data_IF_827021959030
#
_entry.id   IF_827021959030
#
_cell.length_a   1.000
_cell.length_b   1.000
_cell.length_c   1.000
_cell.angle_alpha   90.00
_cell.angle_beta   90.00
_cell.angle_gamma   90.00
#
_symmetry.space_group_name_H-M   'P 1'
#
loop_
_entity.id
_entity.type
_entity.pdbx_description
1 polymer ?
#
# COMPACT_ATOMS: atom_id res chain seq x y z
N UNK A 1 37.14 -38.35 16.04
CA UNK A 1 37.39 -38.64 14.70
C UNK A 1 38.23 -37.67 14.14
N UNK A 2 39.63 -37.89 13.87
CA UNK A 2 39.95 -36.95 12.76
C UNK A 2 39.67 -36.65 11.28
N UNK A 3 38.93 -35.62 11.17
CA UNK A 3 38.29 -35.45 9.72
C UNK A 3 39.11 -35.61 8.34
N UNK A 4 39.13 -36.57 7.99
CA UNK A 4 40.02 -36.81 6.86
C UNK A 4 39.97 -35.73 5.81
N UNK A 5 41.33 -35.04 5.66
CA UNK A 5 41.49 -34.01 4.48
C UNK A 5 41.59 -34.43 3.05
N UNK A 6 40.26 -34.26 2.39
CA UNK A 6 39.78 -34.60 1.09
C UNK A 6 40.72 -34.10 0.14
N UNK A 7 41.58 -34.33 -0.38
CA UNK A 7 42.50 -33.31 -0.94
C UNK A 7 42.06 -33.40 -2.53
N UNK A 8 41.52 -31.83 -3.14
CA UNK A 8 40.40 -31.88 -4.61
C UNK A 8 40.94 -32.62 -5.88
N UNK A 9 40.06 -33.38 -6.13
CA UNK A 9 40.38 -34.34 -7.07
C UNK A 9 40.62 -33.39 -8.57
N UNK A 10 40.90 -32.64 -8.93
CA UNK A 10 40.97 -31.85 -10.27
C UNK A 10 42.64 -31.93 -10.70
N UNK A 11 42.72 -32.02 -11.94
CA UNK A 11 43.78 -31.98 -12.40
C UNK A 11 43.15 -30.96 -13.72
N UNK A 12 43.95 -30.24 -14.12
CA UNK A 12 43.96 -28.94 -15.45
C UNK A 12 44.98 -29.73 -16.54
N UNK A 13 44.06 -29.87 -17.61
CA UNK A 13 44.44 -30.12 -18.76
C UNK A 13 44.65 -29.29 -19.53
N UNK A 14 46.01 -29.05 -20.19
CA UNK A 14 46.35 -28.14 -21.25
C UNK A 14 47.15 -28.28 -22.55
N UNK A 15 46.25 -28.05 -23.24
CA UNK A 15 46.84 -28.34 -24.62
C UNK A 15 48.22 -27.84 -25.17
N UNK A 16 49.15 -28.32 -25.86
CA UNK A 16 50.50 -27.76 -26.54
C UNK A 16 50.01 -27.27 -27.92
N UNK A 17 49.80 -26.12 -27.76
CA UNK A 17 49.52 -25.34 -29.20
C UNK A 17 50.81 -24.37 -29.86
N UNK A 18 51.97 -24.77 -30.67
CA UNK A 18 52.80 -23.82 -31.26
C UNK A 18 53.90 -24.23 -30.14
N UNK A 19 55.03 -23.38 -30.80
CA UNK A 19 56.96 -23.08 -30.22
C UNK A 19 57.13 -22.36 -28.83
N UNK A 20 55.59 -21.68 -28.39
CA UNK A 20 56.03 -20.89 -26.92
C UNK A 20 55.47 -21.77 -25.75
N UNK A 21 56.60 -22.71 -25.11
CA UNK A 21 56.05 -23.05 -23.55
C UNK A 21 56.54 -21.66 -22.83
N UNK A 22 56.26 -21.06 -22.25
CA UNK A 22 56.37 -20.21 -20.89
C UNK A 22 57.02 -20.96 -19.95
N UNK A 23 58.47 -21.35 -19.76
CA UNK A 23 58.81 -21.64 -18.90
C UNK A 23 58.71 -21.53 -17.17
N UNK A 24 58.05 -19.87 -17.44
CA UNK A 24 57.68 -18.97 -16.17
C UNK A 24 55.99 -19.49 -15.81
N UNK A 25 55.25 -19.99 -17.05
CA UNK A 25 53.28 -20.45 -17.00
C UNK A 25 53.71 -22.00 -16.19
N UNK A 26 54.76 -22.82 -16.77
CA UNK A 26 54.75 -23.96 -16.19
C UNK A 26 55.36 -23.96 -14.41
N UNK A 27 55.73 -23.53 -14.35
CA UNK A 27 56.84 -22.83 -12.80
C UNK A 27 55.43 -22.48 -12.09
N UNK A 28 54.80 -21.23 -12.56
CA UNK A 28 53.40 -20.88 -11.96
C UNK A 28 52.37 -22.05 -11.58
N UNK A 29 52.28 -23.39 -12.85
CA UNK A 29 51.11 -23.81 -12.42
C UNK A 29 51.80 -24.76 -11.62
N UNK A 30 52.97 -25.48 -11.76
CA UNK A 30 53.59 -26.07 -10.36
C UNK A 30 53.43 -25.60 -9.07
N UNK A 31 53.23 -24.56 -9.04
CA UNK A 31 53.56 -23.94 -7.55
C UNK A 31 51.75 -23.76 -6.81
N UNK A 32 51.17 -23.09 -7.84
CA UNK A 32 49.98 -23.06 -7.58
C UNK A 32 48.97 -24.10 -7.69
N UNK A 33 49.21 -25.25 -8.54
CA UNK A 33 47.98 -26.15 -8.49
C UNK A 33 48.35 -27.35 -7.95
N UNK A 34 49.89 -27.12 -7.40
CA UNK A 34 50.34 -28.33 -6.52
C UNK A 34 50.92 -29.64 -7.82
N UNK A 35 51.15 -29.44 -8.14
CA UNK A 35 51.34 -30.18 -9.53
C UNK A 35 50.45 -31.12 -11.04
N UNK A 36 49.23 -30.46 -10.11
CA UNK A 36 48.08 -31.44 -10.62
C UNK A 36 47.50 -30.71 -12.17
N UNK A 37 48.59 -30.65 -13.01
CA UNK A 37 48.23 -29.98 -14.34
C UNK A 37 48.82 -31.11 -15.62
N UNK A 38 48.33 -31.68 -16.45
CA UNK A 38 49.04 -32.36 -17.35
C UNK A 38 49.07 -31.45 -18.92
N UNK A 39 49.32 -31.99 -19.99
CA UNK A 39 50.01 -31.38 -20.92
C UNK A 39 50.09 -32.31 -22.05
N UNK A 40 48.81 -32.01 -22.43
CA UNK A 40 48.54 -32.54 -24.45
C UNK A 40 49.20 -32.09 -25.62
N UNK A 41 50.24 -32.89 -26.02
CA UNK A 41 50.54 -32.50 -27.57
C UNK A 41 49.02 -33.21 -28.51
N UNK A 42 48.09 -32.01 -28.95
CA UNK A 42 47.10 -32.91 -29.96
C UNK A 42 47.38 -33.33 -30.71
N UNK A 43 48.64 -32.57 -31.61
CA UNK A 43 49.12 -32.89 -32.53
C UNK A 43 50.36 -33.84 -33.09
N UNK A 44 50.15 -34.86 -32.01
CA UNK A 44 51.24 -36.34 -31.97
C UNK A 44 50.22 -37.26 -31.37
N UNK A 45 48.74 -37.61 -32.15
CA UNK A 45 48.30 -38.90 -31.49
C UNK A 45 48.55 -40.17 -31.35
N UNK A 46 49.82 -40.47 -32.00
CA UNK A 46 50.11 -41.49 -31.83
C UNK A 46 51.45 -41.58 -30.60
N UNK A 47 51.59 -40.98 -29.82
CA UNK A 47 52.32 -40.85 -28.53
C UNK A 47 51.38 -41.05 -27.55
N UNK A 48 51.21 -42.28 -27.38
CA UNK A 48 50.67 -42.88 -26.18
C UNK A 48 51.28 -42.48 -24.96
N UNK A 49 52.48 -42.48 -24.82
CA UNK A 49 53.20 -41.76 -23.49
C UNK A 49 52.31 -40.87 -22.81
N UNK A 50 52.02 -40.01 -23.21
CA UNK A 50 51.00 -38.86 -22.95
C UNK A 50 49.71 -39.06 -22.02
N UNK A 51 49.73 -40.46 -22.68
CA UNK A 51 47.98 -40.77 -22.16
C UNK A 51 48.55 -41.70 -20.70
N UNK A 52 49.47 -42.27 -20.86
CA UNK A 52 50.19 -43.17 -20.11
C UNK A 52 50.31 -42.54 -18.62
N UNK A 53 51.18 -41.05 -18.73
CA UNK A 53 51.42 -39.92 -17.43
C UNK A 53 50.75 -39.51 -17.07
N UNK A 54 49.22 -39.24 -17.76
CA UNK A 54 48.10 -38.73 -17.46
C UNK A 54 47.72 -39.68 -16.08
N UNK A 55 47.55 -40.96 -16.60
CA UNK A 55 46.69 -42.31 -16.11
C UNK A 55 47.86 -42.43 -14.58
N UNK A 56 49.08 -42.68 -14.85
CA UNK A 56 50.05 -42.72 -13.80
C UNK A 56 49.65 -41.62 -12.56
N UNK A 57 49.50 -40.30 -12.98
CA UNK A 57 49.43 -38.87 -12.06
C UNK A 57 48.15 -38.91 -11.92
N UNK A 58 46.49 -39.30 -12.09
CA UNK A 58 45.69 -39.65 -11.77
C UNK A 58 45.85 -40.78 -10.90
N UNK A 59 46.25 -42.07 -10.82
CA UNK A 59 46.22 -42.58 -9.90
C UNK A 59 47.21 -42.37 -8.39
N UNK A 60 48.18 -41.60 -8.75
CA UNK A 60 49.18 -41.26 -7.92
C UNK A 60 48.00 -40.18 -7.04
N UNK A 61 47.09 -39.32 -7.65
CA UNK A 61 46.36 -38.30 -6.72
C UNK A 61 45.52 -39.20 -5.92
N UNK A 62 44.52 -40.17 -6.63
CA UNK A 62 43.42 -41.12 -5.75
C UNK A 62 44.14 -41.94 -4.86
N UNK A 63 45.58 -42.24 -4.75
CA UNK A 63 46.42 -43.06 -4.10
C UNK A 63 46.68 -42.28 -2.73
N UNK A 64 46.84 -40.79 -2.92
CA UNK A 64 47.11 -39.72 -1.87
C UNK A 64 45.89 -39.02 -1.34
N UNK A 65 45.07 -39.30 -1.78
CA UNK A 65 43.72 -39.53 -1.41
C UNK A 65 42.85 -40.55 -0.41
N UNK A 66 43.85 -41.72 -0.20
CA UNK A 66 43.12 -42.97 0.41
C UNK A 66 42.38 -43.88 -0.63
N UNK A 67 42.41 -43.84 -1.83
CA UNK A 67 41.58 -43.89 -2.66
C UNK A 67 40.54 -43.47 -2.77
N UNK A 68 39.78 -42.22 -2.13
CA UNK A 68 38.22 -42.29 -2.22
C UNK A 68 38.32 -41.63 -3.85
N UNK A 69 37.17 -42.16 -4.37
CA UNK A 69 36.63 -41.56 -6.02
C UNK A 69 35.37 -40.68 -5.63
N UNK A 70 34.66 -39.90 -6.29
CA UNK A 70 33.51 -38.99 -6.26
C UNK A 70 32.96 -40.67 -6.70
N UNK A 71 32.04 -41.22 -5.23
CA UNK A 71 30.88 -41.91 -5.83
C UNK A 71 29.34 -41.47 -6.13
N UNK A 72 28.88 -42.14 -7.12
CA UNK A 72 27.70 -42.15 -7.42
C UNK A 72 26.70 -41.43 -5.65
N UNK A 73 26.79 -42.58 -4.79
CA UNK A 73 26.00 -42.02 -3.47
C UNK A 73 26.61 -40.82 -2.39
N UNK A 74 27.53 -40.12 -3.39
CA UNK A 74 28.47 -39.06 -2.96
C UNK A 74 27.20 -37.53 -3.55
N UNK A 75 26.86 -38.05 -4.85
CA UNK A 75 26.28 -37.33 -5.82
C UNK A 75 24.30 -37.36 -5.20
N UNK A 76 24.49 -38.33 -5.28
CA UNK A 76 22.97 -38.38 -4.51
C UNK A 76 22.50 -37.38 -3.58
N UNK A 77 23.70 -37.90 -2.51
CA UNK A 77 23.41 -37.64 -0.94
C UNK A 77 23.30 -35.86 -1.38
N UNK A 78 24.00 -35.34 -2.06
CA UNK A 78 24.43 -34.03 -2.32
C UNK A 78 23.07 -33.49 -3.09
N UNK A 79 22.38 -33.99 -4.17
CA UNK A 79 21.16 -33.64 -4.66
C UNK A 79 20.24 -33.64 -4.21
N UNK A 80 19.92 -34.93 -3.17
CA UNK A 80 19.06 -34.93 -2.15
C UNK A 80 19.30 -33.88 -0.94
N UNK A 81 20.20 -33.43 -0.35
CA UNK A 81 20.27 -32.34 0.34
C UNK A 81 20.14 -31.22 -0.80
N UNK A 82 20.38 -31.05 -1.31
CA UNK A 82 19.76 -29.87 -2.33
C UNK A 82 18.60 -29.62 -2.62
N UNK A 83 18.15 -30.65 -2.81
CA UNK A 83 16.66 -30.54 -3.05
C UNK A 83 15.43 -30.52 -1.53
N UNK A 84 16.31 -31.10 -0.66
CA UNK A 84 14.97 -30.35 0.72
C UNK A 84 15.49 -29.15 1.03
N UNK A 85 17.21 -28.53 1.12
CA UNK A 85 16.87 -26.85 1.05
C UNK A 85 16.18 -25.93 0.48
N UNK A 86 16.04 -26.51 -1.16
CA UNK A 86 15.49 -26.18 -2.15
C UNK A 86 13.57 -26.18 -1.48
N UNK A 87 12.93 -26.89 -1.23
CA UNK A 87 11.89 -27.10 -0.75
C UNK A 87 11.75 -26.23 0.61
N UNK A 88 12.80 -26.60 1.58
CA UNK A 88 12.63 -25.67 2.67
C UNK A 88 12.54 -24.32 2.50
N UNK A 89 13.24 -23.85 1.57
CA UNK A 89 13.32 -22.22 1.17
C UNK A 89 11.89 -21.55 0.09
N UNK A 90 11.70 -22.62 -0.24
CA UNK A 90 10.23 -22.13 -1.01
C UNK A 90 9.14 -22.29 0.11
N UNK A 91 9.03 -23.08 0.96
CA UNK A 91 7.77 -23.41 2.25
C UNK A 91 7.88 -21.94 2.85
N UNK A 92 9.34 -21.74 3.25
CA UNK A 92 9.47 -20.44 4.01
C UNK A 92 8.82 -19.43 3.17
N UNK A 93 9.21 -19.05 2.24
CA UNK A 93 9.22 -17.70 0.94
C UNK A 93 7.32 -18.02 0.79
N UNK A 94 6.88 -18.86 0.97
CA UNK A 94 5.29 -19.24 1.27
C UNK A 94 4.87 -18.94 2.09
N UNK A 95 5.03 -19.26 3.62
CA UNK A 95 4.57 -18.66 4.42
C UNK A 95 5.51 -17.29 5.04
N UNK A 96 6.18 -16.64 4.34
CA UNK A 96 6.28 -15.00 4.29
C UNK A 96 5.37 -14.35 3.37
N UNK A 97 4.86 -15.49 2.16
CA UNK A 97 4.11 -14.11 1.28
C UNK A 97 2.71 -14.29 2.19
N UNK A 98 2.95 -15.01 2.76
CA UNK A 98 0.87 -15.34 3.25
C UNK A 98 0.66 -14.48 4.53
N UNK A 99 2.16 -14.26 5.50
CA UNK A 99 1.86 -13.26 6.19
C UNK A 99 1.58 -11.67 6.06
N UNK A 100 2.41 -11.40 4.82
CA UNK A 100 2.55 -10.49 4.19
C UNK A 100 0.83 -9.84 3.79
N UNK A 101 0.73 -10.90 2.80
CA UNK A 101 -0.59 -10.76 2.25
C UNK A 101 -1.88 -10.46 3.73
N UNK A 102 -1.70 -11.55 4.60
CA UNK A 102 -2.50 -10.89 6.01
C UNK A 102 -2.24 -9.52 6.39
N UNK A 103 -1.13 -9.19 6.79
CA UNK A 103 -1.05 -7.81 7.03
C UNK A 103 -1.28 -6.76 6.44
N UNK A 104 -1.31 -7.03 5.27
CA UNK A 104 -2.06 -6.27 4.08
C UNK A 104 -3.52 -6.44 3.86
N UNK A 105 -4.32 -7.41 4.09
CA UNK A 105 -5.83 -7.44 4.37
C UNK A 105 -6.39 -6.50 6.01
N UNK A 106 -5.35 -6.23 6.80
CA UNK A 106 -5.74 -6.00 8.49
C UNK A 106 -5.51 -4.72 8.12
N UNK A 107 -4.41 -4.27 7.66
CA UNK A 107 -4.12 -2.65 7.20
C UNK A 107 -5.30 -2.08 6.14
N UNK A 108 -5.74 -2.89 5.10
CA UNK A 108 -6.81 -2.58 4.35
C UNK A 108 -8.03 -2.74 4.88
N UNK A 109 -8.72 -3.68 5.90
CA UNK A 109 -9.50 -3.48 6.67
C UNK A 109 -9.59 -2.37 7.49
N UNK A 110 -8.73 -2.31 8.42
CA UNK A 110 -8.39 -1.14 9.26
C UNK A 110 -8.87 0.66 8.92
N UNK A 111 -8.82 0.67 7.46
CA UNK A 111 -8.16 1.87 6.72
C UNK A 111 -9.62 2.08 6.17
N UNK A 112 -10.60 0.88 5.69
CA UNK A 112 -11.94 1.18 5.67
C UNK A 112 -12.98 1.53 6.63
N UNK A 113 -12.07 0.69 7.80
CA UNK A 113 -13.49 0.92 8.99
C UNK A 113 -12.86 2.43 9.44
N UNK A 114 -11.88 2.83 9.13
CA UNK A 114 -12.02 4.41 9.49
C UNK A 114 -12.51 5.48 8.50
N UNK A 115 -12.31 4.91 7.50
CA UNK A 115 -13.14 5.85 6.28
C UNK A 115 -14.42 5.35 6.55
N UNK A 116 -14.92 4.56 6.96
CA UNK A 116 -16.69 4.36 6.91
C UNK A 116 -17.45 5.41 8.30
N UNK A 117 -16.11 5.66 9.41
CA UNK A 117 -16.68 6.25 10.39
C UNK A 117 -16.52 7.95 10.09
N UNK A 118 -15.78 8.20 9.47
CA UNK A 118 -15.61 9.51 8.54
C UNK A 118 -16.49 10.19 8.22
N UNK A 119 -16.98 8.79 7.25
CA UNK A 119 -18.04 9.50 6.41
C UNK A 119 -19.58 9.27 7.08
N UNK A 120 -19.85 8.46 8.27
CA UNK A 120 -20.89 8.26 9.25
C UNK A 120 -21.05 9.65 10.19
N UNK A 121 -20.11 10.04 10.02
CA UNK A 121 -19.46 11.32 11.09
C UNK A 121 -20.22 12.47 10.13
N UNK A 122 -19.41 12.47 8.90
CA UNK A 122 -19.95 13.59 7.84
C UNK A 122 -21.57 13.96 7.89
N UNK A 123 -21.78 12.60 7.54
CA UNK A 123 -23.38 12.23 7.47
C UNK A 123 -24.28 12.46 8.58
N UNK A 124 -23.88 13.16 10.17
CA UNK A 124 -24.44 13.10 10.48
C UNK A 124 -24.13 14.88 10.93
N UNK A 125 -22.92 15.34 10.74
CA UNK A 125 -22.83 16.57 10.80
C UNK A 125 -23.73 17.70 9.31
N UNK A 126 -23.80 17.19 8.41
CA UNK A 126 -24.73 17.83 7.70
C UNK A 126 -26.19 16.99 7.69
N UNK A 127 -26.85 16.62 8.61
CA UNK A 127 -28.30 16.45 9.00
C UNK A 127 -28.14 17.31 9.94
N UNK A 128 -27.46 17.35 10.97
CA UNK A 128 -27.20 18.84 12.06
C UNK A 128 -27.52 19.95 11.62
N UNK A 129 -26.16 19.99 10.91
CA UNK A 129 -26.11 21.50 9.68
C UNK A 129 -27.92 22.30 8.85
N UNK A 130 -28.73 20.70 8.37
CA UNK A 130 -29.81 21.04 7.80
C UNK A 130 -31.13 21.24 8.94
N UNK A 131 -30.69 20.59 10.45
CA UNK A 131 -31.67 20.73 11.32
C UNK A 131 -31.43 22.61 11.76
N UNK A 132 -30.59 22.75 12.22
CA UNK A 132 -30.24 23.88 12.77
C UNK A 132 -30.77 25.12 11.89
N UNK A 133 -30.24 25.02 10.81
CA UNK A 133 -31.14 25.55 8.95
C UNK A 133 -32.30 25.69 9.00
N UNK A 134 -33.07 25.00 9.20
CA UNK A 134 -34.41 24.48 9.24
C UNK A 134 -34.86 25.21 10.75
N UNK A 135 -34.40 25.13 11.78
CA UNK A 135 -34.85 25.53 13.03
C UNK A 135 -34.71 27.12 12.60
N UNK A 136 -33.51 27.99 12.29
CA UNK A 136 -33.57 28.88 12.10
C UNK A 136 -34.60 29.87 11.03
N UNK A 137 -34.58 29.36 10.15
CA UNK A 137 -36.00 29.59 8.84
C UNK A 137 -37.10 29.60 9.72
N UNK A 138 -37.53 28.53 10.62
CA UNK A 138 -38.96 28.47 10.94
C UNK A 138 -39.22 29.64 12.23
N UNK A 139 -37.79 29.88 12.45
CA UNK A 139 -38.08 31.22 13.83
C UNK A 139 -37.92 32.01 13.10
N UNK A 140 -37.69 32.32 11.98
CA UNK A 140 -37.41 33.61 10.99
C UNK A 140 -39.15 34.22 10.54
N UNK A 141 -39.16 32.99 10.03
CA UNK A 141 -41.05 32.30 9.33
C UNK A 141 -41.76 32.73 10.91
N UNK A 142 -41.86 32.99 11.69
CA UNK A 142 -43.04 32.77 12.83
C UNK A 142 -42.85 34.55 13.19
N UNK A 143 -41.15 34.90 13.36
CA UNK A 143 -40.81 36.04 13.40
C UNK A 143 -42.23 37.46 12.80
N UNK A 144 -42.02 36.86 11.23
CA UNK A 144 -42.43 37.34 10.26
C UNK A 144 -43.61 37.61 10.21
N UNK A 145 -44.54 36.48 10.50
CA UNK A 145 -45.81 36.41 10.96
C UNK A 145 -46.24 37.31 12.09
N UNK A 146 -45.26 37.14 13.13
CA UNK A 146 -45.72 37.76 14.53
C UNK A 146 -45.76 39.56 14.20
N UNK A 147 -44.90 39.91 12.93
CA UNK A 147 -44.57 40.96 12.60
C UNK A 147 -45.82 41.91 11.86
N UNK A 148 -46.04 41.14 10.97
CA UNK A 148 -47.75 41.72 10.16
C UNK A 148 -48.54 41.28 10.88
N UNK A 149 -48.98 40.75 12.08
CA UNK A 149 -49.92 40.73 12.55
C UNK A 149 -50.11 41.75 13.27
N UNK A 150 -49.11 42.35 14.12
CA UNK A 150 -48.85 43.74 14.89
C UNK A 150 -48.66 44.69 14.18
N UNK A 151 -48.90 44.97 12.81
CA UNK A 151 -48.80 45.72 11.53
C UNK A 151 -49.81 46.06 11.26
N UNK A 152 -50.90 44.73 11.21
CA UNK A 152 -52.37 44.70 10.46
C UNK A 152 -52.82 45.09 11.66
N UNK A 153 -52.63 44.88 12.78
CA UNK A 153 -53.62 45.18 14.24
C UNK A 153 -53.56 46.90 14.46
N UNK A 154 -51.98 47.24 14.05
CA UNK A 154 -51.83 49.05 14.91
C UNK A 154 -53.13 49.99 13.36
N UNK A 155 -52.80 49.27 12.45
CA UNK A 155 -53.37 49.45 10.92
C UNK A 155 -55.40 49.35 11.19
N UNK A 156 -55.51 48.60 11.84
CA UNK A 156 -57.02 48.60 12.42
C UNK A 156 -57.63 49.15 13.04
N UNK A 157 -56.86 50.00 14.33
CA UNK A 157 -57.06 50.64 15.58
C UNK A 157 -56.98 51.74 15.07
N UNK A 158 -55.55 52.41 14.12
CA UNK A 158 -55.92 53.30 13.30
C UNK A 158 -56.92 53.73 12.18
N UNK A 159 -57.64 53.09 11.31
CA UNK A 159 -58.76 52.97 10.90
C UNK A 159 -60.17 53.42 11.56
N UNK A 160 -59.94 52.27 12.91
CA UNK A 160 -61.36 52.59 14.05
C UNK A 160 -61.34 54.05 14.33
N UNK A 161 -60.39 54.15 14.98
CA UNK A 161 -59.71 55.48 15.27
C UNK A 161 -60.01 56.94 14.22
N UNK A 162 -60.15 56.92 13.07
CA UNK A 162 -60.00 58.00 11.90
C UNK A 162 -62.32 57.67 11.97
N UNK A 163 -62.34 56.35 11.55
CA UNK A 163 -63.87 56.45 11.77
C UNK A 163 -65.08 57.17 13.10
N UNK A 164 -64.28 56.86 14.37
CA UNK A 164 -64.99 57.68 15.13
C UNK A 164 -64.56 58.73 15.28
N UNK A 165 -63.78 59.41 14.47
CA UNK A 165 -63.49 60.58 14.37
C UNK A 165 -64.13 61.56 13.40
N UNK A 166 -64.39 60.60 12.15
CA UNK A 166 -65.39 61.24 11.45
C UNK A 166 -67.28 61.52 11.60
N UNK A 167 -67.51 60.19 12.41
CA UNK A 167 -68.54 60.14 12.95
C UNK A 167 -69.12 61.17 14.37
N UNK A 168 -67.95 61.56 14.97
CA UNK A 168 -67.97 62.67 15.71
C UNK A 168 -68.21 64.13 15.09
N UNK A 169 -67.60 64.38 14.05
CA UNK A 169 -67.52 65.41 13.30
C UNK A 169 -69.06 65.25 12.21
N UNK A 170 -69.35 64.16 12.39
CA UNK A 170 -71.07 64.13 11.66
C UNK A 170 -71.89 64.22 12.65
N UNK A 171 -71.67 63.88 13.94
CA UNK A 171 -72.57 64.32 14.81
C UNK A 171 -72.70 65.58 15.35
N UNK A 172 -71.49 66.41 15.71
CA UNK A 172 -71.72 67.82 15.70
C UNK A 172 -72.19 68.37 14.67
N UNK A 173 -72.04 68.20 13.16
CA UNK A 173 -72.50 68.63 12.51
C UNK A 173 -74.29 68.68 12.53
N UNK A 174 -74.56 67.51 12.84
CA UNK A 174 -76.33 67.31 13.02
C UNK A 174 -76.76 67.99 13.84
N UNK A 175 -76.50 68.02 15.34
CA UNK A 175 -75.93 68.75 16.50
C UNK A 175 -76.59 70.20 16.13
N UNK A 176 -75.44 70.66 15.07
CA UNK A 176 -75.46 72.24 14.88
C UNK A 176 -76.66 72.70 14.11
N UNK A 177 -77.03 71.61 12.34
CA UNK A 177 -78.10 71.70 11.67
C UNK A 177 -78.76 71.56 12.46
N UNK A 178 -79.55 70.76 13.67
CA UNK A 178 -80.24 71.43 14.54
C UNK A 178 -80.78 72.17 15.22
N UNK A 179 -79.70 72.80 16.08
CA UNK A 179 -79.90 74.12 17.22
C UNK A 179 -79.79 75.08 15.63
N UNK A 180 -79.84 75.12 14.42
CA UNK A 180 -79.73 76.31 13.53
C UNK A 180 -81.46 76.06 12.91
N UNK A 181 -82.29 74.92 13.28
CA UNK A 181 -83.81 74.68 12.40
C UNK A 181 -84.08 74.86 14.23
N UNK A 182 -84.22 74.74 15.24
CA UNK A 182 -84.52 74.90 16.64
C UNK A 182 -84.30 76.71 16.57
N UNK A 183 -83.66 77.08 16.41
CA UNK A 183 -83.59 78.79 16.07
C UNK A 183 -84.58 79.29 14.99
N UNK A 184 -84.78 78.58 14.21
CA UNK A 184 -85.66 78.95 12.98
C UNK A 184 -87.04 78.79 13.52
N UNK A 185 -87.57 78.35 14.36
CA UNK A 185 -88.78 77.75 15.23
C UNK A 185 -89.37 78.71 16.02
N UNK A 186 -89.02 79.77 16.55
CA UNK A 186 -88.81 80.68 18.03
C UNK A 186 -88.59 81.96 17.49
N UNK A 187 -88.54 82.31 16.11
CA UNK A 187 -88.90 83.55 15.62
C UNK A 187 -89.72 84.10 14.90
#
# INVERSE_FOLDING_TARGET
MKKRKIHSLRIVLMGKTGVGKSATGNTILQKECGNRYHVFNNRNPEDQTQVTDLLEKIDCMVSVNGGSCYTNEMFQKTEKALQEEQQRILNEKKEEIEREKEELRAKHEAELEKLKKIVEKERQNVENEKKIQEEEFQKKEAQIKKDTNEERKKELDEKLKEQRKTFKKEMEKKDYFNWDTYSFIFL
#
